data_IF_696415570205
#
_entry.id   IF_696415570205
#
_cell.length_a   1.000
_cell.length_b   1.000
_cell.length_c   1.000
_cell.angle_alpha   90.00
_cell.angle_beta   90.00
_cell.angle_gamma   90.00
#
_symmetry.space_group_name_H-M   'P 1'
#
loop_
_entity.id
_entity.type
_entity.pdbx_description
1 polymer ?
#
# COMPACT_ATOMS: atom_id res chain seq x y z
N UNK A 1 6.63 -5.56 -16.77
CA UNK A 1 6.45 -4.68 -15.56
C UNK A 1 7.00 -5.24 -14.56
N UNK A 2 7.58 -4.82 -13.49
CA UNK A 2 8.32 -5.24 -12.32
C UNK A 2 6.39 -5.81 -11.39
N UNK A 3 6.93 -6.85 -10.77
CA UNK A 3 6.16 -7.50 -9.86
C UNK A 3 6.44 -6.49 -8.40
N UNK A 4 5.27 -6.60 -7.53
CA UNK A 4 5.27 -5.90 -6.25
C UNK A 4 6.58 -6.86 -5.61
N UNK A 5 6.98 -8.03 -5.10
CA UNK A 5 7.29 -8.70 -4.62
C UNK A 5 8.73 -8.06 -5.54
N UNK A 6 9.54 -7.88 -6.36
CA UNK A 6 11.06 -7.60 -6.95
C UNK A 6 10.72 -6.17 -6.73
N UNK A 7 10.24 -5.26 -6.74
CA UNK A 7 10.19 -4.25 -6.18
C UNK A 7 10.40 -4.01 -4.63
N UNK A 8 9.73 -4.67 -4.13
CA UNK A 8 9.90 -4.70 -2.51
C UNK A 8 11.41 -5.82 -2.00
N UNK A 9 11.69 -6.78 -3.13
CA UNK A 9 13.42 -6.99 -2.77
C UNK A 9 14.30 -5.96 -3.31
N UNK A 10 13.86 -5.50 -4.17
CA UNK A 10 14.92 -3.83 -4.65
C UNK A 10 15.54 -3.29 -3.94
N UNK A 11 13.77 -2.52 -3.05
CA UNK A 11 14.34 -1.93 -2.24
C UNK A 11 15.02 -2.25 -0.89
N UNK A 12 14.89 -3.63 -0.86
CA UNK A 12 15.15 -4.25 0.85
C UNK A 12 16.81 -4.14 0.65
N UNK A 13 17.43 -4.80 -0.60
CA UNK A 13 18.77 -4.20 -1.16
C UNK A 13 19.35 -3.12 -1.44
N UNK A 14 18.79 -2.13 -1.75
CA UNK A 14 19.27 -0.56 -1.98
C UNK A 14 19.01 -0.37 -0.14
N UNK A 15 18.54 -0.57 1.04
CA UNK A 15 18.18 -0.10 2.22
C UNK A 15 19.52 -1.04 2.94
N UNK A 16 19.77 -2.08 2.03
CA UNK A 16 20.86 -2.66 2.67
C UNK A 16 22.27 -1.77 2.45
N UNK A 17 22.86 -1.41 1.13
CA UNK A 17 23.66 -1.19 0.73
C UNK A 17 24.11 0.34 0.92
N UNK A 18 22.79 1.28 0.89
CA UNK A 18 22.60 2.37 0.59
C UNK A 18 21.95 3.30 2.17
N UNK A 19 21.32 2.42 2.83
CA UNK A 19 20.10 2.85 4.09
C UNK A 19 21.48 3.36 5.43
N UNK A 20 21.35 4.80 5.66
CA UNK A 20 21.90 4.98 7.25
C UNK A 20 21.43 4.30 7.99
N UNK A 21 22.56 3.97 9.13
CA UNK A 21 22.13 3.52 10.44
C UNK A 21 21.53 4.39 11.63
N UNK A 22 20.35 4.10 11.74
CA UNK A 22 19.41 5.06 12.65
C UNK A 22 18.65 4.26 14.06
N UNK A 23 19.40 4.43 15.43
CA UNK A 23 19.09 3.19 16.42
C UNK A 23 18.06 2.53 16.04
N UNK A 24 19.04 1.45 15.67
CA UNK A 24 18.61 -0.52 15.28
C UNK A 24 17.85 -0.38 14.55
N UNK A 25 17.53 0.67 13.00
CA UNK A 25 17.27 0.10 11.77
C UNK A 25 18.16 1.09 10.84
N UNK A 26 18.46 -0.14 9.29
CA UNK A 26 18.89 0.75 8.48
C UNK A 26 17.82 1.39 7.31
N UNK A 27 17.95 2.91 7.12
CA UNK A 27 16.69 3.54 6.36
C UNK A 27 16.74 4.37 5.20
N UNK A 28 15.82 4.56 4.22
CA UNK A 28 16.20 5.08 3.55
C UNK A 28 14.71 6.39 3.36
N UNK A 29 15.13 7.12 3.09
CA UNK A 29 14.03 8.33 2.87
C UNK A 29 13.60 8.83 1.68
N UNK A 30 12.52 8.90 1.59
CA UNK A 30 11.69 9.21 0.39
C UNK A 30 11.87 8.61 -1.07
N UNK A 31 11.15 7.23 -0.29
CA UNK A 31 11.23 6.19 -1.89
C UNK A 31 9.85 6.61 -2.34
N UNK A 32 9.46 5.87 -3.97
CA UNK A 32 8.03 5.79 -4.22
C UNK A 32 8.42 4.30 -4.81
N UNK A 33 7.41 3.52 -4.81
CA UNK A 33 7.18 2.48 -5.61
C UNK A 33 5.88 2.54 -6.59
N UNK A 34 6.27 2.12 -7.54
CA UNK A 34 4.68 2.25 -8.38
C UNK A 34 4.57 0.60 -9.29
N UNK A 35 3.27 0.79 -9.10
CA UNK A 35 2.37 -0.66 -9.79
C UNK A 35 1.71 0.14 -11.13
N UNK A 36 1.63 -0.90 -12.01
CA UNK A 36 0.97 -0.77 -13.08
C UNK A 36 -0.04 -1.53 -13.46
N UNK A 37 -0.64 -1.10 -13.98
CA UNK A 37 -1.80 -2.30 -14.24
C UNK A 37 -1.90 -3.67 -13.50
N UNK A 38 -1.96 -3.73 -12.14
CA UNK A 38 -1.94 -4.78 -11.28
C UNK A 38 -3.19 -4.62 -10.38
N UNK A 39 -3.60 -5.97 -9.92
CA UNK A 39 -4.93 -5.98 -9.16
C UNK A 39 -3.93 -6.77 -7.92
N UNK A 40 -5.22 -6.70 -6.54
CA UNK A 40 -4.97 -7.43 -5.36
C UNK A 40 -4.52 -8.68 -5.63
N UNK A 41 -5.78 -9.75 -6.50
CA UNK A 41 -5.55 -10.78 -6.49
C UNK A 41 -4.34 -11.88 -7.75
N UNK A 42 -3.60 -10.62 -8.33
CA UNK A 42 -2.17 -11.09 -8.85
C UNK A 42 -1.26 -11.08 -8.56
N UNK A 43 -1.41 -10.04 -7.35
CA UNK A 43 0.23 -9.82 -6.56
C UNK A 43 -0.13 -10.49 -5.44
N UNK A 44 -1.62 -10.90 -5.02
CA UNK A 44 -1.47 -11.80 -3.39
C UNK A 44 -0.71 -12.73 -3.39
N UNK A 45 -0.58 -13.59 -4.42
CA UNK A 45 0.21 -14.85 -4.61
C UNK A 45 1.31 -14.66 -4.58
N UNK A 46 2.09 -14.17 -5.50
CA UNK A 46 3.55 -13.49 -5.17
C UNK A 46 3.55 -13.63 -3.77
N UNK A 47 3.00 -12.39 -2.92
CA UNK A 47 3.45 -12.10 -2.22
C UNK A 47 3.38 -13.22 -0.59
N UNK A 48 1.93 -14.00 -0.94
CA UNK A 48 2.39 -14.88 -0.21
C UNK A 48 3.55 -16.07 0.12
N UNK A 49 3.79 -16.80 -1.29
CA UNK A 49 4.58 -17.50 -1.50
C UNK A 49 6.17 -17.05 -0.92
N UNK A 50 6.55 -15.41 -1.17
CA UNK A 50 7.13 -14.69 -0.89
C UNK A 50 7.37 -14.88 0.60
N UNK A 51 6.26 -14.46 1.90
CA UNK A 51 6.04 -14.83 2.79
C UNK A 51 6.57 -16.25 3.32
N UNK A 52 6.08 -17.79 2.78
CA UNK A 52 6.66 -18.54 2.63
C UNK A 52 8.03 -18.81 3.10
N UNK A 53 8.92 -18.37 1.73
CA UNK A 53 10.33 -18.61 1.40
C UNK A 53 11.22 -17.53 2.04
N UNK A 54 10.51 -16.49 3.51
CA UNK A 54 11.16 -16.44 4.01
C UNK A 54 10.91 -16.70 5.49
N UNK A 55 9.89 -17.38 5.86
CA UNK A 55 9.02 -17.99 7.33
C UNK A 55 8.52 -17.14 8.08
N UNK A 56 7.92 -16.15 7.08
CA UNK A 56 7.05 -15.20 7.46
C UNK A 56 5.58 -15.87 7.72
N UNK A 57 4.83 -15.26 8.46
CA UNK A 57 2.70 -16.06 8.54
C UNK A 57 2.24 -14.59 8.06
N UNK A 58 1.79 -15.24 6.39
CA UNK A 58 1.65 -13.53 5.93
C UNK A 58 0.10 -13.52 6.39
N UNK A 59 -0.72 -14.64 6.69
CA UNK A 59 -2.06 -14.38 7.33
C UNK A 59 -1.89 -13.42 8.58
N UNK A 60 -1.39 -14.06 9.20
CA UNK A 60 -0.95 -13.02 10.39
C UNK A 60 -0.42 -11.50 10.67
N UNK A 61 0.16 -11.15 9.47
CA UNK A 61 0.50 -9.85 9.21
C UNK A 61 -0.49 -9.32 8.34
N UNK A 62 -1.29 -10.04 7.62
CA UNK A 62 -2.91 -9.00 6.85
C UNK A 62 -3.76 -8.97 8.00
N UNK A 63 -4.59 -9.95 8.91
CA UNK A 63 -5.06 -9.35 9.99
C UNK A 63 -4.84 -8.70 10.61
N UNK A 64 -3.25 -8.52 11.28
CA UNK A 64 -2.62 -7.41 12.38
C UNK A 64 -2.99 -6.04 11.57
N UNK A 65 -3.47 -6.04 9.93
CA UNK A 65 -3.28 -4.41 9.57
C UNK A 65 -4.74 -4.58 8.71
N UNK A 66 -5.64 -5.27 8.74
CA UNK A 66 -7.33 -5.29 8.04
C UNK A 66 -7.87 -4.68 8.54
N UNK A 67 -7.64 -4.10 9.75
CA UNK A 67 -8.71 -2.86 10.20
C UNK A 67 -8.47 -1.51 9.31
N UNK A 68 -7.68 -0.98 9.35
CA UNK A 68 -6.50 -0.11 8.82
C UNK A 68 -7.09 0.25 7.60
N UNK A 69 -6.61 -0.99 7.25
CA UNK A 69 -7.28 -1.03 5.36
C UNK A 69 -8.59 -0.74 5.14
N UNK A 70 -9.46 -1.74 6.20
CA UNK A 70 -10.51 -1.32 6.28
C UNK A 70 -11.38 0.13 6.26
N UNK A 71 -10.67 0.74 7.40
CA UNK A 71 -11.29 2.33 7.44
C UNK A 71 -10.67 2.99 6.37
N UNK A 72 -9.43 2.82 5.46
CA UNK A 72 -8.88 3.45 4.63
C UNK A 72 -10.37 3.63 3.16
N UNK A 73 -10.84 1.65 3.39
CA UNK A 73 -11.11 1.51 1.78
C UNK A 73 -12.82 2.07 2.00
N UNK A 74 -13.61 2.24 3.70
CA UNK A 74 -14.53 2.66 3.56
C UNK A 74 -14.98 3.61 3.72
N UNK A 75 -13.44 5.03 4.31
CA UNK A 75 -13.91 6.18 4.49
C UNK A 75 -13.51 6.92 2.84
N UNK A 76 -12.91 6.07 1.89
CA UNK A 76 -12.72 6.30 0.41
C UNK A 76 -14.51 6.26 -0.06
N UNK A 77 -15.08 5.35 -0.11
CA UNK A 77 -16.60 4.89 -0.62
C UNK A 77 -17.45 5.99 -0.35
N UNK A 78 -17.13 6.15 1.04
CA UNK A 78 -18.14 6.80 1.89
C UNK A 78 -17.66 8.60 1.19
N UNK A 79 -16.66 8.96 0.72
CA UNK A 79 -16.45 10.03 0.56
C UNK A 79 -16.70 10.20 -0.91
N UNK A 80 -17.22 9.12 -1.61
CA UNK A 80 -17.54 9.25 -2.97
C UNK A 80 -18.94 9.11 -2.77
N UNK A 81 -19.91 8.71 -2.55
CA UNK A 81 -21.17 8.27 -1.96
C UNK A 81 -22.08 9.93 -1.53
N UNK A 82 -21.00 10.44 -0.59
CA UNK A 82 -21.35 11.80 0.11
C UNK A 82 -21.05 13.22 -1.16
N UNK A 83 -20.15 12.73 -2.18
CA UNK A 83 -19.90 13.85 -3.17
C UNK A 83 -20.98 13.42 -4.48
N UNK A 84 -21.38 12.19 -5.04
CA UNK A 84 -22.44 11.93 -5.85
C UNK A 84 -23.97 12.38 -5.27
N UNK A 85 -24.13 12.14 -3.40
CA UNK A 85 -24.96 12.86 -2.93
C UNK A 85 -25.58 14.36 -2.79
N UNK A 86 -24.61 15.23 -2.06
CA UNK A 86 -24.44 16.28 -2.19
C UNK A 86 -23.87 17.66 -2.80
N UNK A 87 -22.84 16.99 -3.87
CA UNK A 87 -22.55 17.97 -4.75
C UNK A 87 -23.28 17.21 -6.07
N UNK A 88 -23.83 16.53 -6.75
CA UNK A 88 -24.37 16.15 -7.52
C UNK A 88 -23.21 16.07 -8.42
N UNK A 89 -21.70 15.92 -8.32
CA UNK A 89 -20.67 15.84 -9.38
C UNK A 89 -20.32 14.34 -9.35
N UNK A 90 -20.05 14.12 -10.94
CA UNK A 90 -19.62 12.81 -11.10
C UNK A 90 -18.28 12.56 -10.06
N UNK A 91 -18.09 11.36 -9.84
CA UNK A 91 -16.67 10.99 -8.92
C UNK A 91 -15.25 11.43 -9.45
N UNK A 92 -15.62 11.48 -10.70
CA UNK A 92 -14.43 11.97 -11.82
C UNK A 92 -13.83 13.01 -11.85
N UNK A 93 -14.51 14.05 -11.19
CA UNK A 93 -14.16 15.66 -11.01
C UNK A 93 -14.05 15.94 -9.96
N UNK A 94 -14.02 15.07 -8.77
CA UNK A 94 -14.14 14.94 -7.14
C UNK A 94 -12.28 15.30 -7.45
N UNK A 95 -12.04 16.66 -6.42
CA UNK A 95 -10.77 16.87 -6.05
C UNK A 95 -10.60 16.26 -4.48
N UNK A 96 -11.79 16.01 -3.68
CA UNK A 96 -11.78 15.48 -2.37
C UNK A 96 -11.49 14.31 -2.31
N UNK A 97 -11.34 13.50 -2.86
CA UNK A 97 -11.17 12.08 -2.56
C UNK A 97 -9.83 11.22 -2.20
N UNK A 98 -9.53 12.04 -0.86
CA UNK A 98 -8.50 11.67 -0.07
C UNK A 98 -9.00 11.42 1.16
N UNK A 99 -8.02 10.17 2.00
CA UNK A 99 -8.29 10.23 3.39
C UNK A 99 -7.09 10.31 3.94
N UNK A 100 -7.15 10.44 5.25
CA UNK A 100 -6.20 10.60 6.54
C UNK A 100 -6.22 9.94 7.16
N UNK A 101 -5.16 9.28 7.91
CA UNK A 101 -4.92 8.15 8.98
C UNK A 101 -3.08 8.65 9.95
N UNK A 102 -3.84 8.62 10.99
CA UNK A 102 -2.28 8.63 12.24
C UNK A 102 -1.39 7.75 11.97
N UNK A 103 -2.06 6.42 11.47
CA UNK A 103 -1.35 5.38 10.90
C UNK A 103 -0.28 5.48 10.23
N UNK A 104 0.31 4.26 9.60
CA UNK A 104 1.38 4.01 9.11
C UNK A 104 1.78 4.54 7.54
N UNK A 105 0.42 4.29 6.77
CA UNK A 105 -0.69 4.96 5.65
C UNK A 105 -1.54 5.96 6.13
N UNK A 106 -0.40 6.97 6.48
CA UNK A 106 -1.03 8.48 6.70
C UNK A 106 -2.20 9.22 6.34
N UNK A 107 -1.66 9.01 4.63
CA UNK A 107 -2.67 9.53 3.64
C UNK A 107 -2.69 8.40 2.38
N UNK A 108 -3.75 8.55 1.33
CA UNK A 108 -4.58 7.93 0.43
C UNK A 108 -5.16 8.82 -0.15
N UNK A 109 -5.11 8.99 -1.26
CA UNK A 109 -6.04 9.48 -2.94
C UNK A 109 -6.16 9.04 -3.63
N UNK A 110 -7.22 8.91 -4.14
CA UNK A 110 -7.84 8.63 -6.08
C UNK A 110 -7.85 10.02 -6.61
N UNK A 111 -6.79 10.08 -8.12
CA UNK A 111 -7.26 10.60 -9.05
C UNK A 111 -7.85 10.02 -9.88
N UNK A 112 -9.56 9.78 -10.23
CA UNK A 112 -10.13 8.97 -10.78
C UNK A 112 -10.02 10.15 -12.49
N UNK A 113 -9.46 9.69 -13.35
CA UNK A 113 -9.02 9.84 -14.54
C UNK A 113 -9.04 9.13 -15.49
N UNK A 114 -9.23 9.64 -16.76
CA UNK A 114 -9.17 9.09 -18.28
C UNK A 114 -8.00 8.42 -19.00
N UNK A 115 -7.44 8.14 -19.07
CA UNK A 115 -7.15 6.59 -19.68
C UNK A 115 -6.59 5.84 -18.49
N UNK A 116 -6.50 6.86 -17.08
CA UNK A 116 -5.71 5.88 -15.98
C UNK A 116 -6.40 6.44 -14.98
N UNK A 117 -6.70 5.73 -13.73
CA UNK A 117 -7.14 5.94 -12.71
C UNK A 117 -5.97 5.50 -11.51
N UNK A 118 -5.37 7.05 -10.80
CA UNK A 118 -4.41 6.51 -10.04
C UNK A 118 -4.71 6.88 -8.60
N UNK A 119 -4.04 6.03 -7.95
CA UNK A 119 -3.87 6.34 -6.48
C UNK A 119 -2.53 6.48 -5.94
N UNK A 120 -2.72 7.40 -4.86
CA UNK A 120 -1.45 7.43 -4.02
C UNK A 120 -1.51 7.19 -2.68
N UNK A 121 -0.95 6.50 -2.24
CA UNK A 121 -0.45 6.27 -1.05
C UNK A 121 0.40 7.02 -0.16
N UNK A 122 0.60 7.11 1.20
CA UNK A 122 1.71 7.78 1.85
C UNK A 122 1.75 7.42 2.90
N UNK A 123 3.31 6.47 3.03
CA UNK A 123 3.55 5.75 4.20
C UNK A 123 4.74 6.56 4.99
N UNK A 124 3.99 6.40 6.09
CA UNK A 124 5.11 7.71 6.83
C UNK A 124 6.51 6.71 7.32
N UNK A 125 6.24 5.64 7.54
CA UNK A 125 7.25 4.86 7.64
C UNK A 125 6.71 2.93 7.14
N UNK A 126 7.39 2.50 6.69
CA UNK A 126 7.67 1.03 6.34
C UNK A 126 8.62 -0.01 6.43
N UNK A 127 8.18 -0.83 7.27
CA UNK A 127 9.16 -1.93 7.03
C UNK A 127 9.64 -2.89 5.98
N UNK A 128 10.53 -2.85 5.22
CA UNK A 128 10.20 -3.36 3.67
C UNK A 128 10.23 -4.17 3.52
N UNK A 129 10.55 -5.60 4.57
CA UNK A 129 10.50 -6.75 4.35
C UNK A 129 8.95 -7.75 4.73
N UNK A 130 8.36 -6.79 5.46
CA UNK A 130 6.84 -7.97 6.42
C UNK A 130 6.16 -6.92 6.00
N UNK A 131 6.54 -5.80 6.42
CA UNK A 131 5.20 -4.73 5.96
C UNK A 131 4.50 -3.79 5.06
N UNK A 132 5.73 -3.24 4.35
CA UNK A 132 5.31 -2.99 2.55
C UNK A 132 4.66 -3.87 2.16
N UNK A 133 4.77 -5.29 1.58
CA UNK A 133 4.17 -5.95 0.81
C UNK A 133 2.79 -6.02 1.11
N UNK A 134 2.36 -6.20 2.31
CA UNK A 134 0.87 -6.47 3.17
C UNK A 134 0.21 -4.69 2.81
N UNK A 135 1.02 -3.84 3.05
CA UNK A 135 0.87 -1.94 2.66
C UNK A 135 0.10 -2.57 1.48
N UNK A 136 1.14 -2.50 0.53
CA UNK A 136 0.52 -2.63 -0.90
C UNK A 136 -0.38 -3.28 -1.58
N UNK A 137 -0.61 -4.59 -0.78
CA UNK A 137 -1.66 -5.20 -1.38
C UNK A 137 -2.72 -4.49 -0.71
N UNK A 138 -3.28 -3.89 0.65
CA UNK A 138 -4.03 -3.47 1.01
C UNK A 138 -4.48 -2.03 0.36
N UNK A 139 -3.37 -1.65 0.01
CA UNK A 139 -3.42 -0.47 -1.12
C UNK A 139 -3.74 -0.88 -2.68
N UNK A 140 -3.55 -1.67 -2.93
CA UNK A 140 -4.30 -2.67 -4.12
C UNK A 140 -5.81 -2.90 -4.27
N UNK A 141 -5.91 -3.73 -2.78
CA UNK A 141 -7.53 -4.36 -2.76
C UNK A 141 -8.74 -2.77 -2.49
N UNK A 142 -8.03 -1.74 -2.44
CA UNK A 142 -8.89 -0.36 -2.08
C UNK A 142 -8.74 0.13 -3.48
N UNK A 143 -7.83 -0.22 -4.49
CA UNK A 143 -7.40 0.50 -5.59
C UNK A 143 -9.12 -0.55 -6.80
N UNK A 144 -8.91 -1.84 -6.28
CA UNK A 144 -10.24 -2.39 -7.20
C UNK A 144 -11.23 -2.22 -6.81
N UNK A 145 -11.95 -2.14 -5.38
CA UNK A 145 -12.90 -1.48 -5.37
C UNK A 145 -13.66 -0.54 -5.65
N UNK A 146 -12.67 0.56 -5.60
CA UNK A 146 -13.12 1.75 -5.88
C UNK A 146 -12.95 1.88 -7.99
N UNK A 147 -12.20 1.41 -8.25
CA UNK A 147 -12.17 1.07 -9.58
C UNK A 147 -13.08 0.41 -10.41
N UNK A 148 -14.06 -0.47 -9.37
CA UNK A 148 -15.27 -1.08 -9.53
C UNK A 148 -16.53 0.31 -9.22
N UNK A 149 -16.36 0.72 -8.53
CA UNK A 149 -17.16 1.74 -7.70
C UNK A 149 -17.70 2.84 -8.83
N UNK A 150 -16.49 3.27 -9.58
CA UNK A 150 -16.34 4.59 -10.02
C UNK A 150 -16.38 4.49 -11.65
N UNK A 151 -15.63 3.23 -12.04
CA UNK A 151 -15.72 3.24 -13.33
C UNK A 151 -16.35 1.96 -14.45
N UNK A 152 -16.38 0.69 -13.86
CA UNK A 152 -17.15 0.13 -14.07
C UNK A 152 -19.03 -0.07 -14.38
N UNK A 153 -19.26 0.52 -13.31
CA UNK A 153 -20.75 0.70 -13.37
C UNK A 153 -21.11 1.61 -14.13
N UNK A 154 -20.14 2.11 -14.73
CA UNK A 154 -20.38 3.21 -15.94
C UNK A 154 -19.60 2.52 -17.24
N UNK A 155 -19.57 1.23 -17.59
CA UNK A 155 -18.86 0.55 -18.73
C UNK A 155 -17.15 0.97 -19.04
N UNK A 156 -16.48 1.73 -17.97
CA UNK A 156 -15.21 1.80 -18.41
C UNK A 156 -14.01 1.06 -17.48
N UNK A 157 -13.37 0.86 -18.20
CA UNK A 157 -11.86 -0.12 -17.52
C UNK A 157 -10.54 0.79 -17.72
N UNK A 158 -10.68 1.88 -16.77
CA UNK A 158 -8.94 2.63 -17.21
C UNK A 158 -8.09 1.38 -16.72
N UNK A 159 -6.81 1.67 -16.92
CA UNK A 159 -5.64 1.15 -16.46
C UNK A 159 -5.38 2.22 -15.26
N UNK A 160 -4.70 1.05 -14.21
CA UNK A 160 -4.48 1.34 -12.79
C UNK A 160 -3.52 1.89 -12.80
N UNK A 161 -2.94 2.96 -12.08
CA UNK A 161 -1.53 3.34 -11.21
C UNK A 161 -1.38 3.22 -10.05
N UNK A 162 -0.81 2.86 -9.20
CA UNK A 162 -0.88 2.69 -7.79
C UNK A 162 0.52 3.41 -7.25
N UNK A 163 0.83 4.41 -6.66
CA UNK A 163 1.86 5.08 -6.19
C UNK A 163 2.19 4.99 -4.76
N UNK A 164 2.75 4.11 -4.54
CA UNK A 164 3.19 4.02 -2.64
C UNK A 164 4.73 4.81 -2.30
N UNK A 165 4.59 6.13 -1.95
CA UNK A 165 5.10 7.40 -1.14
C UNK A 165 5.59 6.94 0.14
N UNK A 166 7.05 6.47 0.18
CA UNK A 166 7.28 6.01 1.72
C UNK A 166 8.39 7.01 2.09
N UNK A 167 7.94 7.73 3.25
CA UNK A 167 8.78 8.56 3.66
C UNK A 167 9.88 8.30 4.56
N UNK A 168 10.03 7.18 5.27
CA UNK A 168 11.03 5.82 5.59
C UNK A 168 10.76 4.64 5.88
N UNK A 169 12.00 3.73 4.56
CA UNK A 169 11.79 2.85 4.19
C UNK A 169 12.90 2.37 4.75
N UNK A 170 12.48 1.27 5.65
CA UNK A 170 13.43 0.37 6.95
C UNK A 170 13.48 -1.09 7.00
N UNK A 171 14.74 -1.82 7.39
CA UNK A 171 15.49 -2.90 7.63
C UNK A 171 15.30 -3.25 9.13
N UNK A 172 14.92 -3.80 10.22
CA UNK A 172 15.63 -3.96 11.45
C UNK A 172 16.81 -4.44 11.38
N UNK A 173 17.75 -4.14 11.98
CA UNK A 173 19.60 -4.41 11.82
C UNK A 173 19.87 -5.92 13.08
N UNK A 174 20.57 -6.67 13.00
CA UNK A 174 21.16 -8.00 14.16
C UNK A 174 21.62 -6.98 15.40
N UNK A 175 19.98 -7.46 16.28
CA UNK A 175 20.55 -7.21 17.43
C UNK A 175 19.37 -6.43 18.34
N UNK A 176 18.69 -5.76 17.47
CA UNK A 176 17.54 -4.72 17.73
C UNK A 176 16.87 -5.49 18.76
N UNK A 177 16.27 -5.05 20.07
CA UNK A 177 15.20 -5.78 20.45
C UNK A 177 13.57 -5.60 20.06
N UNK A 178 13.61 -4.82 18.89
CA UNK A 178 12.25 -4.48 18.27
C UNK A 178 12.03 -5.60 17.32
N UNK A 179 13.40 -5.90 16.83
CA UNK A 179 13.30 -7.04 16.05
C UNK A 179 12.65 -8.31 16.29
N UNK A 180 13.29 -8.66 18.05
CA UNK A 180 12.69 -9.89 17.98
C UNK A 180 11.32 -9.63 18.65
N UNK A 181 10.55 -8.53 19.22
CA UNK A 181 9.19 -8.76 19.54
C UNK A 181 8.34 -8.88 17.55
N UNK A 182 9.35 -8.16 16.80
CA UNK A 182 8.98 -8.61 15.41
C UNK A 182 8.43 -9.96 15.04
N UNK A 183 9.61 -10.47 15.26
CA UNK A 183 9.61 -11.36 15.08
C UNK A 183 8.74 -12.65 15.94
N UNK A 184 8.80 -12.49 16.96
CA UNK A 184 7.92 -12.84 17.79
C UNK A 184 5.81 -12.85 17.82
N UNK A 185 5.77 -12.28 17.22
CA UNK A 185 4.93 -11.53 16.39
C UNK A 185 4.17 -12.35 15.06
N UNK A 186 5.76 -12.95 14.29
CA UNK A 186 5.46 -13.39 13.22
C UNK A 186 5.68 -15.26 13.19
N UNK A 187 6.05 -15.98 14.76
CA UNK A 187 5.32 -17.07 14.95
C UNK A 187 4.62 -16.75 15.60
#
# INVERSE_FOLDING_TARGET
>A
MSSLVKQVEDLAMRVGYTGLEVGGTKEIMNVMLTLHDTTYDKEREEVELYFEANGLDFKKKLEQEATHYQFLKYGLLQKIEYNEFYFKEPPINSRKLYIHSPDCISLIQILPRTPVMQVNAYLRSSEVKCLLPIDALGVLDICDALKWKIYVNEGMNPFTQVNIWIASAHIYTKGDPRREDILKRVH
#
